data_IF_039106424945
#
_entry.id   IF_039106424945
#
_cell.length_a   1.000
_cell.length_b   1.000
_cell.length_c   1.000
_cell.angle_alpha   90.00
_cell.angle_beta   90.00
_cell.angle_gamma   90.00
#
_symmetry.space_group_name_H-M   'P 1'
#
loop_
_entity.id
_entity.type
_entity.pdbx_description
1 polymer ?
#
# COMPACT_ATOMS: atom_id res chain seq x y z
N UNK A 1 -16.36 25.12 4.36
CA UNK A 1 -16.73 23.78 3.74
C UNK A 1 -15.86 23.53 2.46
N UNK A 2 -15.50 24.38 1.64
CA UNK A 2 -14.91 23.75 0.55
C UNK A 2 -13.05 23.65 0.94
N UNK A 3 -12.68 23.67 1.83
CA UNK A 3 -11.29 23.16 2.09
C UNK A 3 -11.38 22.57 2.52
N UNK A 4 -12.23 21.66 3.55
CA UNK A 4 -12.20 20.06 3.83
C UNK A 4 -12.14 18.87 3.06
N UNK A 5 -11.48 18.85 1.76
CA UNK A 5 -12.21 17.67 0.89
C UNK A 5 -10.75 17.25 0.31
N UNK A 6 -9.72 18.42 0.35
CA UNK A 6 -8.71 18.08 -0.09
C UNK A 6 -7.80 17.13 1.18
N UNK A 7 -8.09 17.45 2.43
CA UNK A 7 -7.10 16.40 3.37
C UNK A 7 -7.88 15.34 3.62
N UNK A 8 -9.17 15.25 3.25
CA UNK A 8 -10.63 14.13 3.33
C UNK A 8 -9.54 12.84 2.49
N UNK A 9 -9.29 13.67 0.75
CA UNK A 9 -8.83 12.56 0.13
C UNK A 9 -7.47 12.09 -0.06
N UNK A 10 -6.19 12.81 0.94
CA UNK A 10 -5.21 12.35 1.44
C UNK A 10 -5.15 11.52 2.46
N UNK A 11 -6.26 11.71 3.29
CA UNK A 11 -6.49 10.68 4.34
C UNK A 11 -7.37 9.58 3.82
N UNK A 12 -7.94 9.71 2.75
CA UNK A 12 -8.42 8.42 2.23
C UNK A 12 -8.17 7.18 1.15
N UNK A 13 -6.77 7.86 0.27
CA UNK A 13 -5.89 6.99 -0.15
C UNK A 13 -5.25 6.02 0.86
N UNK A 14 -5.08 6.39 2.46
CA UNK A 14 -3.89 5.69 3.27
C UNK A 14 -5.44 5.31 3.96
N UNK A 15 -6.92 5.07 4.07
CA UNK A 15 -7.51 4.76 5.31
C UNK A 15 -9.08 3.86 4.82
N UNK A 16 -9.29 4.42 3.69
CA UNK A 16 -10.29 3.41 3.29
C UNK A 16 -10.39 1.35 3.39
N UNK A 17 -9.69 1.65 4.89
CA UNK A 17 -10.52 0.23 6.01
C UNK A 17 -11.83 0.66 6.62
N UNK A 18 -12.70 0.81 6.29
CA UNK A 18 -14.01 0.18 7.47
C UNK A 18 -15.23 0.19 7.11
N UNK A 19 -15.50 -1.22 6.65
CA UNK A 19 -16.92 -1.50 6.50
C UNK A 19 -17.29 -2.69 7.40
N UNK A 20 -18.95 -2.47 7.76
CA UNK A 20 -19.68 -2.92 9.10
C UNK A 20 -19.79 -4.69 8.71
N UNK A 21 -19.83 -5.51 10.10
CA UNK A 21 -20.31 -6.30 9.84
C UNK A 21 -21.49 -6.59 11.43
N UNK A 22 -22.27 -7.43 10.69
CA UNK A 22 -23.45 -8.22 11.35
C UNK A 22 -23.31 -9.90 11.25
N UNK A 23 -23.40 -10.90 12.27
CA UNK A 23 -23.15 -12.03 12.18
C UNK A 23 -24.12 -13.07 12.73
N UNK A 24 -24.02 -13.46 11.91
CA UNK A 24 -24.80 -15.27 12.90
C UNK A 24 -24.77 -16.34 12.00
N UNK A 25 -24.98 -18.18 12.34
CA UNK A 25 -24.10 -18.96 12.44
C UNK A 25 -23.86 -20.19 12.23
N UNK A 26 -22.67 -20.78 11.35
CA UNK A 26 -22.49 -22.92 12.05
C UNK A 26 -23.80 -23.69 11.06
N UNK A 27 -22.71 -24.55 10.31
CA UNK A 27 -22.59 -26.01 10.74
C UNK A 27 -21.70 -26.50 9.80
N UNK A 28 -21.27 -27.78 10.61
CA UNK A 28 -19.97 -28.89 10.73
C UNK A 28 -20.53 -30.10 10.00
N UNK A 29 -19.17 -30.71 9.50
CA UNK A 29 -19.58 -31.86 8.54
C UNK A 29 -18.40 -32.84 7.38
N UNK A 30 -17.71 -33.73 8.27
CA UNK A 30 -16.47 -34.08 7.80
C UNK A 30 -16.72 -35.37 7.00
N UNK A 31 -16.15 -35.34 5.87
CA UNK A 31 -16.25 -37.24 5.31
C UNK A 31 -15.21 -37.46 4.26
N UNK A 32 -13.71 -37.72 5.08
CA UNK A 32 -12.97 -38.91 4.53
C UNK A 32 -13.90 -40.22 3.63
N UNK A 33 -12.69 -40.37 2.66
CA UNK A 33 -12.43 -41.73 2.22
C UNK A 33 -10.90 -41.92 1.16
N UNK A 34 -10.19 -42.97 1.35
CA UNK A 34 -9.05 -42.62 0.78
C UNK A 34 -8.94 -43.46 -0.04
N UNK A 35 -7.95 -43.59 -0.96
CA UNK A 35 -8.09 -44.68 -2.08
C UNK A 35 -6.40 -44.60 -2.79
N UNK A 36 -5.31 -45.65 -3.51
CA UNK A 36 -4.55 -46.59 -2.64
C UNK A 36 -3.32 -46.25 -3.29
N UNK A 37 -2.50 -46.46 -1.94
CA UNK A 37 -0.80 -47.02 -2.07
C UNK A 37 -0.13 -47.41 -3.72
N UNK A 38 0.98 -46.86 -4.35
CA UNK A 38 1.64 -47.75 -5.28
C UNK A 38 3.31 -47.33 -4.64
N UNK A 39 3.34 -48.72 -5.04
CA UNK A 39 5.08 -49.01 -4.49
C UNK A 39 6.20 -48.53 -5.15
N UNK A 40 7.32 -48.17 -4.23
CA UNK A 40 8.59 -47.16 -4.87
C UNK A 40 9.12 -47.98 -6.33
N UNK A 41 9.54 -46.62 -6.97
CA UNK A 41 10.20 -46.54 -8.05
C UNK A 41 11.66 -46.06 -7.13
N UNK A 42 12.71 -46.79 -7.35
CA UNK A 42 13.82 -46.38 -6.90
C UNK A 42 14.81 -44.95 -7.64
N UNK A 43 14.48 -43.98 -6.65
CA UNK A 43 15.09 -42.84 -7.29
C UNK A 43 16.67 -42.75 -6.97
N UNK A 44 17.70 -42.20 -7.58
CA UNK A 44 18.94 -42.17 -7.15
C UNK A 44 19.66 -41.22 -5.43
N UNK A 45 20.29 -41.62 -4.78
CA UNK A 45 20.89 -40.85 -3.52
C UNK A 45 20.63 -39.21 -3.77
N UNK A 46 19.44 -38.63 -3.24
CA UNK A 46 19.86 -36.86 -3.15
C UNK A 46 20.86 -37.24 -1.98
N UNK A 47 21.34 -35.75 -2.80
CA UNK A 47 22.46 -35.18 -2.00
C UNK A 47 21.77 -34.63 -0.54
N UNK A 48 22.32 -34.70 0.71
CA UNK A 48 21.09 -34.18 1.81
C UNK A 48 20.48 -32.91 1.44
N UNK A 49 19.35 -32.93 1.38
CA UNK A 49 18.80 -31.64 1.51
C UNK A 49 19.21 -30.59 2.87
N UNK A 50 19.39 -29.34 2.23
CA UNK A 50 20.09 -28.70 3.93
C UNK A 50 18.69 -28.90 4.72
N UNK A 51 19.46 -29.13 5.92
CA UNK A 51 18.31 -29.27 7.53
C UNK A 51 17.63 -28.10 7.74
N UNK A 52 15.98 -28.30 7.43
CA UNK A 52 15.37 -27.29 7.69
C UNK A 52 15.52 -26.63 8.92
N UNK A 53 15.36 -25.00 8.75
CA UNK A 53 15.44 -24.96 10.30
C UNK A 53 14.19 -24.44 11.32
N UNK A 54 14.52 -24.26 12.43
CA UNK A 54 13.14 -24.02 12.95
C UNK A 54 12.43 -22.83 12.63
N UNK A 55 12.74 -21.78 11.81
CA UNK A 55 12.30 -20.64 11.31
C UNK A 55 11.86 -21.04 9.72
N UNK A 56 12.15 -22.12 9.24
CA UNK A 56 11.70 -22.59 8.41
C UNK A 56 10.37 -23.52 8.00
N UNK A 57 10.44 -24.26 9.46
CA UNK A 57 9.90 -25.19 10.05
C UNK A 57 8.10 -24.54 10.34
N UNK A 58 8.48 -23.11 11.57
CA UNK A 58 7.75 -22.37 12.32
C UNK A 58 6.54 -22.11 10.79
N UNK A 59 7.56 -21.03 9.66
CA UNK A 59 6.84 -20.58 8.59
C UNK A 59 6.40 -21.55 7.72
N UNK A 60 6.32 -22.56 7.68
CA UNK A 60 6.02 -24.02 6.70
C UNK A 60 4.41 -23.94 7.20
N UNK A 61 4.37 -23.43 8.67
CA UNK A 61 2.78 -23.74 9.31
C UNK A 61 1.74 -22.25 9.24
N UNK A 62 2.89 -21.57 8.37
CA UNK A 62 1.60 -20.68 8.11
C UNK A 62 1.43 -19.95 9.19
N UNK A 63 2.00 -19.86 9.88
CA UNK A 63 1.35 -18.68 11.28
C UNK A 63 1.19 -17.46 11.20
N UNK A 64 0.00 -17.46 12.32
CA UNK A 64 -0.58 -15.95 12.70
C UNK A 64 0.48 -15.02 13.00
N UNK A 65 -0.02 -13.85 12.60
CA UNK A 65 0.74 -12.64 13.29
C UNK A 65 1.62 -12.52 14.60
N UNK A 66 0.40 -13.14 15.65
CA UNK A 66 0.85 -12.76 17.03
C UNK A 66 2.10 -13.91 17.12
N UNK A 67 1.42 -15.06 17.16
CA UNK A 67 2.65 -15.87 16.78
C UNK A 67 4.14 -15.63 16.31
N UNK A 68 4.27 -15.21 15.18
CA UNK A 68 5.53 -14.42 14.56
C UNK A 68 6.05 -13.65 15.64
N UNK A 69 5.28 -13.07 16.19
CA UNK A 69 5.60 -11.42 16.90
C UNK A 69 6.05 -11.84 18.30
N UNK A 70 5.56 -12.40 19.21
CA UNK A 70 6.23 -13.18 19.72
C UNK A 70 7.21 -13.72 19.96
N UNK A 71 7.49 -14.49 18.40
CA UNK A 71 8.38 -15.93 18.21
C UNK A 71 9.74 -14.76 18.03
N UNK A 72 9.28 -13.59 17.35
CA UNK A 72 10.87 -12.30 16.91
C UNK A 72 11.15 -11.47 18.44
N UNK A 73 9.92 -12.01 19.41
CA UNK A 73 10.57 -10.76 20.42
C UNK A 73 11.31 -12.26 21.52
N UNK A 74 11.05 -13.32 21.14
CA UNK A 74 11.54 -14.24 22.05
C UNK A 74 13.00 -14.76 21.75
N UNK A 75 12.97 -14.84 20.48
CA UNK A 75 14.29 -15.42 19.98
C UNK A 75 15.14 -14.62 19.13
N UNK A 76 14.89 -13.70 18.53
CA UNK A 76 15.34 -12.28 17.58
C UNK A 76 16.72 -12.37 17.83
N UNK A 77 17.47 -12.44 19.56
CA UNK A 77 18.38 -12.73 19.70
C UNK A 77 19.39 -13.36 19.36
N UNK A 78 19.24 -14.59 18.98
CA UNK A 78 19.69 -15.51 19.12
C UNK A 78 19.68 -16.35 17.61
N UNK A 79 19.07 -15.76 16.99
CA UNK A 79 18.51 -16.25 15.51
C UNK A 79 19.79 -15.48 15.00
N UNK A 80 20.39 -16.55 13.79
CA UNK A 80 20.44 -15.57 12.27
C UNK A 80 20.07 -14.58 11.77
N UNK A 81 20.84 -13.46 11.22
CA UNK A 81 20.29 -12.32 10.92
C UNK A 81 19.05 -12.87 9.48
N UNK A 82 19.80 -13.61 8.51
CA UNK A 82 19.01 -13.98 8.15
C UNK A 82 17.41 -14.74 8.02
N UNK A 83 17.57 -15.32 9.15
CA UNK A 83 16.13 -15.75 9.41
C UNK A 83 15.38 -15.20 10.15
N UNK A 84 15.98 -13.79 10.55
CA UNK A 84 15.22 -12.83 11.41
C UNK A 84 14.38 -11.67 10.39
N UNK A 85 15.08 -12.02 9.31
CA UNK A 85 14.81 -10.93 8.34
C UNK A 85 13.21 -11.81 7.48
N UNK A 86 13.90 -12.96 7.02
CA UNK A 86 12.41 -13.79 7.16
C UNK A 86 11.34 -13.91 7.85
N UNK A 87 11.52 -13.78 9.22
CA UNK A 87 10.74 -13.54 10.42
C UNK A 87 9.67 -12.22 9.95
N UNK A 88 10.54 -11.24 9.56
CA UNK A 88 10.49 -9.99 9.58
C UNK A 88 9.23 -10.00 8.47
N UNK A 89 10.28 -10.51 7.31
CA UNK A 89 9.17 -10.28 5.59
C UNK A 89 7.61 -10.93 6.42
N UNK A 90 7.71 -12.27 6.81
CA UNK A 90 6.58 -12.91 6.94
C UNK A 90 5.33 -11.77 8.17
N UNK A 91 6.17 -11.59 9.06
CA UNK A 91 5.15 -10.94 10.17
C UNK A 91 4.69 -9.64 9.42
N UNK A 92 5.46 -8.68 8.37
CA UNK A 92 5.18 -7.48 8.18
C UNK A 92 3.65 -7.72 6.60
N UNK A 93 4.00 -9.24 6.16
CA UNK A 93 2.93 -9.62 5.30
C UNK A 93 1.64 -10.10 5.91
N UNK A 94 1.07 -10.49 7.14
CA UNK A 94 0.58 -10.96 7.81
C UNK A 94 -0.22 -9.58 8.53
N UNK A 95 0.33 -8.97 8.70
CA UNK A 95 -0.15 -8.08 10.13
C UNK A 95 -1.25 -6.80 9.52
N UNK A 96 -1.28 -7.07 8.10
CA UNK A 96 -2.51 -6.48 7.37
C UNK A 96 -3.98 -7.20 7.94
N UNK A 97 -3.58 -7.84 7.82
CA UNK A 97 -5.18 -9.01 8.28
C UNK A 97 -5.34 -8.13 9.56
N UNK A 98 -4.61 -7.88 10.64
CA UNK A 98 -4.72 -7.83 11.85
C UNK A 98 -5.56 -6.19 12.11
N UNK A 99 -4.32 -5.52 10.65
CA UNK A 99 -5.10 -4.18 10.95
C UNK A 99 -6.55 -4.31 10.44
N UNK A 100 -6.92 -4.76 9.61
CA UNK A 100 -8.13 -4.85 8.65
C UNK A 100 -9.22 -5.29 9.78
N UNK A 101 -8.45 -6.14 10.32
CA UNK A 101 -10.12 -6.92 11.60
C UNK A 101 -10.18 -5.88 13.03
N UNK A 102 -9.31 -4.88 13.03
CA UNK A 102 -8.68 -3.80 14.46
C UNK A 102 -9.71 -2.49 13.57
N UNK A 103 -9.24 -2.08 12.76
CA UNK A 103 -9.28 -0.49 11.92
C UNK A 103 -10.95 0.28 12.18
N UNK A 104 -11.94 -0.96 12.63
CA UNK A 104 -13.22 -0.85 12.81
C UNK A 104 -13.52 -0.88 13.82
N UNK A 105 -12.91 -1.87 14.50
CA UNK A 105 -13.34 -2.08 15.94
C UNK A 105 -12.49 -0.95 17.00
N UNK A 106 -11.60 -0.43 16.71
CA UNK A 106 -11.07 0.29 17.37
C UNK A 106 -11.85 2.00 17.76
N UNK A 107 -12.50 2.37 16.99
CA UNK A 107 -13.51 3.32 16.96
C UNK A 107 -15.02 3.31 17.91
N UNK A 108 -15.05 1.78 18.52
CA UNK A 108 -16.18 1.35 18.81
C UNK A 108 -15.70 2.02 20.45
N UNK A 109 -17.22 2.39 20.90
CA UNK A 109 -16.77 2.83 22.37
C UNK A 109 -15.98 2.10 23.50
N UNK A 110 -15.99 0.66 23.63
CA UNK A 110 -15.22 -0.41 24.44
C UNK A 110 -14.30 -0.41 23.97
N UNK A 111 -13.66 -0.43 22.55
CA UNK A 111 -12.10 -0.19 22.35
C UNK A 111 -11.79 0.94 23.12
N UNK A 112 -11.97 2.19 22.56
CA UNK A 112 -11.84 3.42 22.82
C UNK A 112 -11.82 4.04 24.44
N UNK A 113 -12.58 3.27 25.69
CA UNK A 113 -12.30 3.51 26.57
C UNK A 113 -12.04 2.73 27.36
N UNK A 114 -11.06 2.07 26.63
CA UNK A 114 -10.23 0.44 27.08
C UNK A 114 -9.00 1.55 26.55
N UNK A 115 -8.66 1.86 25.67
CA UNK A 115 -7.59 2.47 25.07
C UNK A 115 -7.46 4.34 26.30
N UNK A 116 -8.41 4.86 26.67
CA UNK A 116 -8.56 6.10 27.14
C UNK A 116 -8.26 6.02 28.76
N UNK A 117 -9.41 5.41 29.12
CA UNK A 117 -9.17 5.13 30.42
C UNK A 117 -8.97 4.14 31.03
N UNK A 118 -8.37 3.34 30.82
CA UNK A 118 -7.39 2.38 31.24
C UNK A 118 -6.03 2.00 30.92
N UNK A 119 -5.87 2.57 29.34
CA UNK A 119 -4.30 2.18 28.85
C UNK A 119 -3.82 4.07 28.77
N UNK A 120 -4.36 4.55 28.76
CA UNK A 120 -4.03 6.43 29.26
C UNK A 120 -3.60 6.83 27.42
N UNK A 121 -4.42 6.58 26.84
CA UNK A 121 -4.70 6.83 25.04
C UNK A 121 -3.38 6.24 24.42
N UNK A 122 -2.47 5.15 24.78
CA UNK A 122 -1.68 4.46 24.25
C UNK A 122 -1.68 3.17 24.52
N UNK A 123 -0.90 1.91 23.62
CA UNK A 123 -1.63 0.32 23.68
C UNK A 123 0.05 0.06 24.45
N UNK A 124 -0.69 -0.11 26.16
CA UNK A 124 0.45 -0.26 26.98
C UNK A 124 0.04 -1.53 27.74
N UNK A 125 1.07 -2.46 26.81
CA UNK A 125 0.96 -4.22 27.88
C UNK A 125 0.69 -4.43 28.97
N UNK A 126 0.94 -3.30 29.84
CA UNK A 126 1.24 -3.63 31.61
C UNK A 126 -0.11 -3.58 31.98
N UNK A 127 -1.03 -2.80 31.10
CA UNK A 127 -2.34 -2.33 31.47
C UNK A 127 -3.47 -3.20 31.07
N UNK A 128 -3.55 -4.12 29.66
CA UNK A 128 -3.99 -4.75 29.10
C UNK A 128 -4.88 -5.76 30.30
N UNK A 129 -4.45 -6.48 31.19
CA UNK A 129 -4.98 -7.44 32.32
C UNK A 129 -6.03 -6.75 33.05
N UNK A 130 -6.01 -5.03 32.86
CA UNK A 130 -7.14 -4.68 33.63
C UNK A 130 -8.19 -4.25 32.43
N UNK A 131 -8.62 -4.72 31.83
CA UNK A 131 -9.49 -4.37 30.43
C UNK A 131 -10.50 -5.16 31.09
N UNK A 132 -11.71 -4.65 30.84
CA UNK A 132 -12.85 -5.08 31.98
C UNK A 132 -13.70 -6.92 30.97
N UNK A 133 -13.89 -5.93 29.83
CA UNK A 133 -14.18 -6.77 28.79
C UNK A 133 -13.50 -7.79 28.21
N UNK A 134 -13.35 -9.11 28.07
CA UNK A 134 -12.55 -9.92 27.59
C UNK A 134 -12.27 -9.94 26.07
N UNK A 135 -13.26 -9.94 25.29
CA UNK A 135 -12.98 -9.81 23.57
C UNK A 135 -12.30 -8.71 23.47
N UNK A 136 -12.33 -7.43 24.11
CA UNK A 136 -11.60 -6.40 23.73
C UNK A 136 -9.87 -6.62 24.42
N UNK A 137 -10.09 -7.23 25.63
CA UNK A 137 -8.95 -7.50 25.88
C UNK A 137 -8.01 -8.60 24.87
N UNK A 138 -8.77 -9.47 24.71
CA UNK A 138 -8.03 -10.14 23.74
C UNK A 138 -7.46 -9.85 22.09
N UNK A 139 -8.64 -9.05 22.18
CA UNK A 139 -7.93 -8.12 20.91
C UNK A 139 -6.99 -7.11 20.87
N UNK A 140 -6.65 -6.82 22.20
CA UNK A 140 -5.36 -5.83 22.42
C UNK A 140 -4.19 -6.64 22.61
N UNK A 141 -4.65 -7.95 23.51
CA UNK A 141 -3.37 -8.54 23.52
C UNK A 141 -3.20 -9.58 21.96
N UNK A 142 -3.98 -9.89 21.15
CA UNK A 142 -3.44 -10.19 19.69
C UNK A 142 -2.62 -8.95 18.91
N UNK A 143 -2.90 -7.79 19.51
CA UNK A 143 -2.35 -6.41 18.65
C UNK A 143 -1.10 -5.96 19.10
N UNK A 144 -0.63 -6.68 20.42
CA UNK A 144 0.47 -6.56 21.26
C UNK A 144 1.44 -7.72 20.59
N UNK A 145 0.79 -8.76 20.66
CA UNK A 145 1.40 -10.25 20.73
C UNK A 145 2.15 -10.16 19.12
N UNK A 146 1.25 -9.59 18.14
CA UNK A 146 1.49 -9.16 17.00
C UNK A 146 2.76 -8.37 16.24
N UNK A 147 3.15 -8.03 17.34
CA UNK A 147 4.24 -6.68 17.58
C UNK A 147 3.62 -5.36 16.72
N UNK A 148 2.36 -4.74 17.16
CA UNK A 148 1.71 -4.21 16.43
C UNK A 148 1.16 -2.93 17.65
N UNK A 149 1.25 -1.50 17.25
CA UNK A 149 0.83 -0.74 18.36
C UNK A 149 -0.82 0.37 18.04
N UNK A 150 -0.94 1.17 18.84
CA UNK A 150 -1.83 2.57 18.34
C UNK A 150 -1.29 3.68 18.41
N UNK A 151 -0.45 3.96 17.15
CA UNK A 151 -0.40 5.62 17.26
C UNK A 151 -2.02 6.60 17.33
N UNK A 152 -1.43 7.91 17.81
CA UNK A 152 -2.46 8.42 17.39
C UNK A 152 -2.36 10.06 16.33
N UNK A 153 -3.09 9.77 15.30
CA UNK A 153 -2.67 11.28 15.02
C UNK A 153 -3.79 12.02 14.72
N UNK A 154 -3.54 13.10 15.87
CA UNK A 154 -4.54 14.04 16.02
C UNK A 154 -5.32 12.53 16.98
N UNK A 155 -6.75 12.81 17.29
CA UNK A 155 -7.82 12.23 18.02
C UNK A 155 -8.22 10.90 17.40
N UNK A 156 -7.85 10.31 15.98
CA UNK A 156 -7.59 9.18 15.20
C UNK A 156 -7.00 8.56 16.08
N UNK A 157 -7.38 7.09 16.55
CA UNK A 157 -6.27 6.10 16.89
C UNK A 157 -6.27 5.05 15.77
N UNK A 158 -4.85 5.08 14.72
CA UNK A 158 -4.15 3.72 13.77
C UNK A 158 -3.83 2.44 14.39
N UNK A 159 -3.88 1.50 13.98
CA UNK A 159 -3.16 0.45 14.08
C UNK A 159 -1.78 0.67 13.46
N UNK A 160 -0.96 0.59 13.51
CA UNK A 160 0.67 -0.03 12.93
C UNK A 160 1.27 -0.94 13.58
N UNK A 161 2.17 -1.13 12.34
CA UNK A 161 3.75 -2.15 13.44
C UNK A 161 4.38 -1.10 13.93
N UNK A 162 4.90 -1.82 15.39
CA UNK A 162 5.34 -1.22 16.44
C UNK A 162 7.04 -1.37 16.05
N UNK A 163 7.27 -0.03 15.22
CA UNK A 163 8.79 0.11 14.85
C UNK A 163 9.58 0.52 15.87
N UNK A 164 9.18 0.85 17.16
CA UNK A 164 9.83 1.42 18.52
C UNK A 164 10.45 0.35 18.85
N UNK A 165 9.20 -1.13 19.43
CA UNK A 165 9.78 -2.71 19.69
C UNK A 165 10.73 -2.79 18.54
N UNK A 166 10.98 -3.07 17.43
CA UNK A 166 11.48 -3.62 16.73
C UNK A 166 13.34 -2.80 16.63
N UNK A 167 13.03 -1.48 16.89
CA UNK A 167 13.89 -0.66 17.10
C UNK A 167 15.19 -0.93 17.78
N UNK A 168 14.23 -1.46 18.93
CA UNK A 168 15.42 -1.80 20.28
C UNK A 168 15.86 -3.71 20.18
N UNK A 169 15.41 -4.42 18.61
CA UNK A 169 16.07 -5.38 18.31
C UNK A 169 17.24 -5.23 16.97
N UNK A 170 16.74 -4.05 16.55
CA UNK A 170 17.54 -4.02 15.32
C UNK A 170 18.91 -4.79 14.85
N UNK A 171 19.54 -4.81 15.96
CA UNK A 171 20.96 -5.41 15.99
C UNK A 171 21.24 -6.49 15.47
N UNK A 172 19.85 -7.61 15.54
CA UNK A 172 19.58 -9.04 15.41
C UNK A 172 19.48 -9.32 14.56
N UNK A 173 18.83 -8.17 13.18
CA UNK A 173 18.59 -8.15 11.51
C UNK A 173 19.60 -8.12 10.27
N UNK A 174 19.38 -8.22 9.45
CA UNK A 174 20.20 -7.84 8.19
C UNK A 174 20.19 -6.18 8.46
N UNK A 175 21.15 -5.90 7.89
CA UNK A 175 22.51 -4.57 7.82
C UNK A 175 20.69 -3.40 7.10
N UNK A 176 20.37 -4.37 6.15
CA UNK A 176 19.34 -3.65 5.01
C UNK A 176 17.99 -3.31 5.96
N UNK A 177 17.63 -4.22 6.27
CA UNK A 177 16.47 -4.66 7.81
C UNK A 177 16.96 -3.49 8.70
N UNK A 178 18.12 -3.42 9.29
CA UNK A 178 17.99 -2.48 10.38
C UNK A 178 17.46 -1.55 9.93
N UNK A 179 18.59 -0.97 8.55
CA UNK A 179 18.01 0.57 8.25
C UNK A 179 16.28 0.30 8.19
N UNK A 180 15.55 -0.59 7.12
CA UNK A 180 14.64 -0.20 7.35
C UNK A 180 13.67 0.23 8.94
N UNK A 181 14.25 -0.62 9.72
CA UNK A 181 13.46 -0.38 10.96
C UNK A 181 13.98 0.57 11.85
N UNK A 182 14.76 1.52 11.20
CA UNK A 182 15.61 2.46 11.79
C UNK A 182 14.66 3.33 11.24
N UNK A 183 14.05 3.40 10.12
CA UNK A 183 13.79 4.98 10.12
C UNK A 183 12.38 4.73 9.53
N UNK A 184 11.52 3.55 9.71
CA UNK A 184 10.18 3.34 10.07
C UNK A 184 10.15 4.03 11.21
N UNK A 185 10.81 3.35 12.54
CA UNK A 185 11.07 3.97 13.76
C UNK A 185 11.22 5.20 14.26
N UNK A 186 11.71 6.17 13.34
CA UNK A 186 11.97 7.85 13.21
C UNK A 186 10.64 8.17 12.77
N UNK A 187 9.96 7.76 11.91
CA UNK A 187 8.53 8.29 11.48
C UNK A 187 7.65 8.24 12.43
N UNK A 188 7.71 6.99 13.03
CA UNK A 188 6.34 6.77 14.00
C UNK A 188 6.67 7.67 15.30
N UNK A 189 8.19 7.87 15.86
CA UNK A 189 8.49 8.40 16.94
C UNK A 189 8.57 9.96 17.45
N UNK A 190 7.85 10.79 15.70
CA UNK A 190 7.56 12.05 15.82
C UNK A 190 9.15 12.52 15.46
N UNK A 191 10.30 11.48 15.39
CA UNK A 191 12.09 12.47 15.22
C UNK A 191 11.65 13.68 14.82
N UNK A 192 10.91 14.02 13.52
CA UNK A 192 11.01 15.01 12.81
C UNK A 192 10.30 16.60 13.53
N UNK A 193 9.95 15.91 14.89
CA UNK A 193 9.37 16.95 15.20
C UNK A 193 9.47 18.60 15.45
N UNK A 194 10.85 18.82 15.30
CA UNK A 194 11.09 20.04 15.35
C UNK A 194 11.25 20.76 14.11
N UNK A 195 10.04 21.81 14.19
CA UNK A 195 9.77 22.93 13.06
C UNK A 195 11.05 23.14 12.16
N UNK A 196 12.25 23.75 13.08
CA UNK A 196 13.12 23.91 12.44
C UNK A 196 13.86 23.45 11.75
N UNK A 197 14.40 22.09 12.37
CA UNK A 197 15.28 21.05 12.30
C UNK A 197 14.62 19.86 11.11
N UNK A 198 13.62 19.01 11.43
CA UNK A 198 12.70 18.15 11.19
C UNK A 198 13.08 18.22 9.46
N UNK A 199 12.82 18.96 8.54
CA UNK A 199 12.19 19.53 7.47
C UNK A 199 13.70 18.77 7.01
N UNK A 200 15.10 19.55 7.18
CA UNK A 200 16.07 19.45 6.91
C UNK A 200 17.04 18.00 7.20
N UNK A 201 16.29 17.53 8.71
CA UNK A 201 17.00 16.09 8.74
C UNK A 201 15.89 14.92 7.81
N UNK A 202 14.53 15.15 7.76
CA UNK A 202 13.50 14.45 6.49
C UNK A 202 14.61 14.37 5.40
N UNK A 203 14.97 15.34 4.82
CA UNK A 203 15.38 14.95 3.55
C UNK A 203 16.80 14.59 3.49
N UNK A 204 17.64 14.37 4.14
CA UNK A 204 18.92 13.84 4.34
C UNK A 204 18.06 12.31 4.82
N UNK A 205 17.31 12.17 5.12
CA UNK A 205 17.33 10.54 5.40
C UNK A 205 16.72 9.76 4.47
N UNK A 206 15.68 11.03 3.40
CA UNK A 206 15.00 10.47 1.86
C UNK A 206 16.10 10.84 1.02
N UNK A 207 17.50 10.81 1.32
CA UNK A 207 18.34 10.84 0.15
C UNK A 207 19.18 9.55 1.00
N UNK A 208 19.46 9.33 2.22
CA UNK A 208 19.89 7.88 2.84
C UNK A 208 18.79 6.35 2.44
N UNK A 209 17.78 6.99 2.05
CA UNK A 209 17.02 5.92 1.78
C UNK A 209 16.65 5.81 0.43
N UNK A 210 17.00 6.73 -0.32
CA UNK A 210 17.20 6.54 -1.56
C UNK A 210 18.84 5.79 -2.31
N UNK A 211 19.69 6.09 -1.67
CA UNK A 211 20.78 5.27 -1.96
C UNK A 211 20.91 3.97 -1.40
N UNK A 212 20.21 3.20 -0.62
CA UNK A 212 20.23 2.42 0.42
C UNK A 212 19.20 1.20 -0.67
N UNK A 213 18.54 1.85 -1.05
CA UNK A 213 17.23 1.24 -2.12
C UNK A 213 18.15 1.22 -3.56
N UNK A 214 18.77 1.83 -4.33
CA UNK A 214 19.89 1.80 -5.06
C UNK A 214 20.97 0.35 -4.82
N UNK A 215 21.35 -0.01 -3.85
CA UNK A 215 22.21 -0.95 -3.53
C UNK A 215 21.07 -2.69 -3.19
N UNK A 216 19.82 -2.22 -3.34
CA UNK A 216 19.20 -3.77 -3.29
C UNK A 216 18.08 -3.86 -4.79
N UNK A 217 19.01 -5.27 -5.07
CA UNK A 217 18.61 -5.98 -6.31
C UNK A 217 16.59 -5.77 -6.49
N UNK A 218 16.45 -6.59 -5.68
CA UNK A 218 14.99 -6.88 -5.79
C UNK A 218 14.31 -7.51 -4.55
N UNK A 219 12.93 -7.73 -4.23
CA UNK A 219 12.26 -8.09 -3.06
C UNK A 219 11.85 -7.16 -2.38
N UNK A 220 11.30 -8.13 -0.86
CA UNK A 220 11.02 -7.47 0.13
C UNK A 220 11.54 -6.29 0.52
N UNK A 221 12.88 -5.91 0.91
CA UNK A 221 13.85 -5.04 0.86
C UNK A 221 13.72 -4.04 0.14
N UNK A 222 13.40 -4.12 -1.20
CA UNK A 222 13.62 -2.92 -2.29
C UNK A 222 12.13 -2.56 -1.75
N UNK A 223 11.13 -3.26 -1.91
CA UNK A 223 9.92 -3.22 -1.97
C UNK A 223 9.79 -2.09 -0.18
N UNK A 224 9.88 -2.62 0.74
CA UNK A 224 9.52 -2.17 2.05
C UNK A 224 10.35 -0.72 2.26
N UNK A 225 11.99 -0.44 1.46
CA UNK A 225 12.61 0.92 1.09
C UNK A 225 12.08 1.51 0.25
N UNK A 226 11.41 1.61 -1.23
CA UNK A 226 10.51 2.06 -2.23
C UNK A 226 9.01 2.61 -0.90
N UNK A 227 8.69 2.36 -0.16
CA UNK A 227 7.52 2.31 0.48
C UNK A 227 7.87 3.57 1.71
N UNK A 228 8.97 3.26 2.23
CA UNK A 228 10.01 4.39 3.20
C UNK A 228 9.80 5.55 1.99
N UNK A 229 10.64 5.38 0.74
CA UNK A 229 10.95 6.74 0.28
C UNK A 229 9.66 7.59 -0.26
N UNK A 230 9.04 6.96 -0.84
CA UNK A 230 7.57 7.46 -0.89
C UNK A 230 7.05 8.29 0.42
N UNK A 231 6.81 7.44 0.95
CA UNK A 231 6.05 8.24 2.03
C UNK A 231 6.55 9.30 2.52
N UNK A 232 8.44 9.56 2.90
CA UNK A 232 9.17 10.18 3.59
C UNK A 232 8.92 11.86 2.52
N UNK A 233 8.69 11.42 1.02
CA UNK A 233 8.51 12.45 0.06
C UNK A 233 7.74 13.35 0.14
N UNK A 234 6.46 12.51 0.16
CA UNK A 234 5.11 13.11 0.33
C UNK A 234 5.13 13.93 1.69
N UNK A 235 5.69 12.95 2.82
CA UNK A 235 4.95 13.64 4.04
C UNK A 235 6.08 15.22 4.27
N UNK A 236 7.61 15.13 3.46
CA UNK A 236 8.27 16.50 3.52
C UNK A 236 7.45 17.52 2.99
N UNK A 237 6.70 16.70 1.22
CA UNK A 237 6.82 17.72 0.41
C UNK A 237 5.46 18.41 0.49
N UNK A 238 4.06 17.38 1.21
CA UNK A 238 3.18 18.14 1.63
C UNK A 238 3.22 19.11 2.71
N UNK A 239 3.78 18.73 3.61
CA UNK A 239 3.95 19.23 4.99
C UNK A 239 2.51 18.50 5.73
N UNK A 240 2.74 18.99 7.13
CA UNK A 240 1.31 19.19 8.02
C UNK A 240 0.00 19.56 7.58
N UNK A 241 -0.94 18.62 7.08
CA UNK A 241 -2.45 18.54 6.36
C UNK A 241 -2.17 19.49 5.23
N UNK A 242 -0.75 19.07 4.52
CA UNK A 242 -0.96 19.67 2.99
C UNK A 242 -0.67 21.37 2.65
N UNK A 243 -0.44 21.74 3.86
CA UNK A 243 0.18 23.27 4.30
C UNK A 243 1.27 23.50 3.12
N UNK A 244 2.48 22.59 2.74
CA UNK A 244 3.66 23.11 2.35
C UNK A 244 3.44 23.25 0.92
N UNK A 245 2.00 22.80 0.49
CA UNK A 245 1.11 22.69 -1.28
C UNK A 245 0.77 24.13 -1.00
N UNK A 246 0.05 24.67 -0.24
CA UNK A 246 -0.62 26.20 -0.14
C UNK A 246 0.44 27.51 -0.21
N UNK A 247 1.18 26.75 0.76
CA UNK A 247 2.77 27.63 0.93
C UNK A 247 3.82 27.72 -0.79
N UNK A 248 3.53 26.78 -1.12
CA UNK A 248 4.38 26.42 -2.42
C UNK A 248 3.20 27.84 -3.28
N UNK A 249 2.21 27.28 -3.47
CA UNK A 249 1.25 28.08 -4.74
C UNK A 249 1.10 29.52 -4.03
N UNK A 250 1.70 29.96 -2.98
CA UNK A 250 1.22 31.18 -2.88
C UNK A 250 2.78 31.99 -2.81
N UNK A 251 3.80 31.67 -3.10
CA UNK A 251 4.95 31.70 -3.45
C UNK A 251 5.91 31.98 -2.11
N UNK A 252 5.66 31.66 -0.91
CA UNK A 252 6.06 31.73 0.40
C UNK A 252 8.22 31.43 -0.17
N UNK A 253 8.77 32.28 0.46
CA UNK A 253 10.03 32.38 0.30
C UNK A 253 10.60 30.99 0.58
N UNK A 254 10.00 30.87 2.37
CA UNK A 254 10.85 30.00 3.05
C UNK A 254 10.89 28.40 2.25
N UNK A 255 9.39 28.31 1.89
CA UNK A 255 9.19 26.56 1.31
C UNK A 255 10.07 26.57 -0.14
N UNK A 256 9.90 27.54 -1.19
CA UNK A 256 10.97 27.63 -1.63
C UNK A 256 12.43 27.56 -1.86
N UNK A 257 12.89 28.34 -0.79
CA UNK A 257 14.56 28.50 -0.22
C UNK A 257 14.80 26.94 0.31
N UNK A 258 14.04 26.01 1.00
CA UNK A 258 14.16 24.84 1.23
C UNK A 258 14.15 24.12 0.15
N UNK A 259 13.36 24.17 -0.82
CA UNK A 259 13.46 23.26 -2.19
C UNK A 259 14.63 23.45 -2.86
N UNK A 260 14.76 24.90 -3.25
CA UNK A 260 16.07 25.14 -3.78
C UNK A 260 17.38 24.51 -3.37
N UNK A 261 16.99 24.67 -1.49
CA UNK A 261 18.31 24.00 -0.90
C UNK A 261 18.54 22.12 -0.69
N UNK A 262 17.78 21.62 -1.06
CA UNK A 262 17.58 20.44 -1.40
C UNK A 262 17.75 19.92 -3.03
N UNK A 263 17.11 20.68 -3.94
CA UNK A 263 17.82 20.10 -5.16
C UNK A 263 19.29 20.52 -5.38
N UNK A 264 20.04 21.44 -4.92
CA UNK A 264 21.50 21.74 -4.61
C UNK A 264 22.40 20.60 -3.70
N UNK A 265 21.39 20.15 -3.14
CA UNK A 265 22.24 19.62 -1.80
C UNK A 265 22.07 18.17 -2.11
N UNK A 266 21.17 17.55 -3.07
CA UNK A 266 20.98 16.25 -4.04
C UNK A 266 20.80 16.23 -5.35
N UNK A 267 21.61 16.78 -5.97
CA UNK A 267 20.85 16.79 -7.38
C UNK A 267 20.86 15.84 -8.29
N UNK A 268 21.95 14.98 -8.00
CA UNK A 268 21.85 13.31 -8.55
C UNK A 268 20.62 12.45 -8.12
N UNK A 269 20.00 12.76 -6.69
CA UNK A 269 18.84 12.37 -6.51
C UNK A 269 17.60 12.15 -6.74
N UNK A 270 16.44 11.22 -7.08
CA UNK A 270 15.47 11.77 -7.52
C UNK A 270 14.36 12.19 -6.81
N UNK A 271 14.79 12.92 -5.32
CA UNK A 271 14.30 13.75 -4.58
C UNK A 271 15.04 15.40 -4.92
N UNK A 272 15.62 15.59 -4.93
CA UNK A 272 16.55 16.74 -5.69
C UNK A 272 15.91 16.67 -6.77
N UNK A 273 15.99 16.06 -8.06
CA UNK A 273 15.15 16.35 -9.18
C UNK A 273 13.71 16.84 -8.90
N UNK A 274 13.05 16.14 -8.02
CA UNK A 274 11.50 16.44 -7.76
C UNK A 274 11.64 18.06 -7.27
N UNK A 275 12.27 18.05 -6.35
CA UNK A 275 12.64 19.72 -5.68
C UNK A 275 12.59 20.67 -6.95
N UNK A 276 13.94 20.26 -7.48
CA UNK A 276 13.95 21.17 -8.45
C UNK A 276 12.82 21.62 -9.68
N UNK A 277 12.18 19.98 -10.10
CA UNK A 277 11.00 20.01 -11.35
C UNK A 277 9.81 21.18 -10.32
N UNK A 278 9.73 21.15 -8.80
CA UNK A 278 8.48 21.96 -8.47
C UNK A 278 8.63 23.21 -8.23
N UNK A 279 10.24 23.96 -8.12
CA UNK A 279 10.78 25.24 -8.71
C UNK A 279 10.12 25.80 -9.22
N UNK A 280 10.63 24.62 -11.39
CA UNK A 280 10.18 25.38 -12.53
C UNK A 280 8.86 25.32 -12.32
N UNK A 281 7.87 25.05 -11.91
CA UNK A 281 6.19 25.18 -12.01
C UNK A 281 6.01 26.77 -12.37
N UNK A 282 4.69 26.58 -13.08
CA UNK A 282 4.39 28.16 -12.93
C UNK A 282 3.14 28.00 -13.02
N UNK A 283 2.08 27.08 -12.44
CA UNK A 283 0.93 26.78 -11.87
C UNK A 283 0.48 26.77 -10.41
N UNK A 284 -0.23 28.46 -10.24
CA UNK A 284 -0.46 28.20 -8.93
C UNK A 284 -1.69 27.33 -8.55
N UNK A 285 -2.02 26.47 -9.32
CA UNK A 285 -2.85 24.91 -9.02
C UNK A 285 -2.64 24.02 -7.55
N UNK A 286 -2.86 23.93 -6.55
CA UNK A 286 -2.66 23.39 -5.49
C UNK A 286 -2.89 21.77 -5.93
N UNK A 287 -4.31 21.66 -6.44
CA UNK A 287 -3.64 20.10 -7.52
C UNK A 287 -2.81 19.96 -8.47
N UNK A 288 -2.24 20.64 -9.64
CA UNK A 288 -1.27 20.59 -10.51
C UNK A 288 0.30 20.15 -9.40
N UNK A 289 -0.08 20.98 -8.07
CA UNK A 289 1.46 20.63 -7.39
C UNK A 289 1.19 19.68 -6.71
N UNK A 290 0.07 19.39 -6.27
CA UNK A 290 0.05 17.77 -5.54
C UNK A 290 0.10 16.30 -6.70
N UNK A 291 -0.12 16.77 -7.63
CA UNK A 291 -0.25 15.84 -9.00
C UNK A 291 1.45 15.58 -9.36
N UNK A 292 1.72 17.04 -9.35
CA UNK A 292 3.56 16.43 -9.77
C UNK A 292 4.40 15.52 -8.63
N UNK A 293 4.19 16.13 -7.27
CA UNK A 293 4.28 15.13 -6.39
C UNK A 293 4.26 13.99 -6.59
N UNK A 294 3.00 13.54 -6.48
CA UNK A 294 2.44 12.39 -6.78
C UNK A 294 2.87 11.73 -7.65
N UNK A 295 3.13 11.84 -8.86
CA UNK A 295 3.70 11.62 -10.48
C UNK A 295 4.92 10.96 -10.10
N UNK A 296 5.78 12.03 -9.38
CA UNK A 296 7.52 11.78 -9.07
C UNK A 296 7.49 11.12 -7.94
N UNK A 297 6.77 10.47 -7.21
CA UNK A 297 6.83 9.15 -6.46
C UNK A 297 6.21 7.90 -6.49
N UNK A 298 5.68 7.54 -7.85
CA UNK A 298 5.04 6.47 -8.65
C UNK A 298 5.75 5.54 -8.92
N UNK A 299 6.67 6.07 -9.47
CA UNK A 299 8.01 4.92 -10.13
C UNK A 299 9.34 4.75 -9.02
N UNK A 300 9.91 3.82 -8.81
CA UNK A 300 11.15 3.67 -8.21
C UNK A 300 12.32 4.29 -8.19
N UNK A 301 13.15 5.05 -7.03
CA UNK A 301 14.05 6.09 -7.06
C UNK A 301 15.03 5.66 -8.49
N UNK A 302 15.45 4.49 -9.18
CA UNK A 302 16.23 4.10 -10.20
C UNK A 302 15.27 4.51 -11.55
N UNK A 303 13.98 4.32 -11.49
CA UNK A 303 13.45 4.36 -12.68
C UNK A 303 13.33 5.95 -13.41
N UNK A 304 14.05 6.49 -14.30
CA UNK A 304 13.60 7.70 -14.49
C UNK A 304 12.47 8.43 -14.72
N UNK A 305 11.54 7.02 -14.95
CA UNK A 305 9.74 7.48 -15.28
C UNK A 305 9.55 8.51 -14.19
N UNK A 306 8.34 9.33 -14.97
CA UNK A 306 7.04 9.87 -13.87
C UNK A 306 6.03 9.84 -14.43
N UNK A 307 5.06 9.91 -13.53
CA UNK A 307 3.69 10.53 -14.09
C UNK A 307 2.93 11.83 -14.09
N UNK A 308 2.70 12.52 -15.31
CA UNK A 308 2.05 13.69 -15.51
C UNK A 308 0.66 13.65 -15.91
N UNK A 309 0.21 14.62 -15.27
CA UNK A 309 -1.12 14.21 -15.26
C UNK A 309 -1.70 15.24 -16.51
N UNK A 310 -2.20 14.40 -17.90
CA UNK A 310 -2.45 15.80 -19.08
C UNK A 310 -3.78 16.02 -19.70
N UNK A 311 -4.19 16.83 -20.07
CA UNK A 311 -6.04 16.87 -20.45
C UNK A 311 -5.87 15.79 -21.85
N UNK A 312 -6.94 14.92 -21.48
CA UNK A 312 -7.67 14.06 -22.43
C UNK A 312 -7.29 14.51 -23.81
N UNK A 313 -8.11 15.63 -24.00
CA UNK A 313 -7.71 16.44 -25.42
C UNK A 313 -8.01 17.87 -25.40
N UNK A 314 -7.47 19.01 -26.35
CA UNK A 314 -7.89 20.74 -26.01
C UNK A 314 -8.70 20.42 -25.75
N UNK A 315 -10.25 20.38 -25.64
CA UNK A 315 -11.46 20.82 -25.21
C UNK A 315 -11.95 20.39 -23.89
N UNK A 316 -11.51 19.26 -23.36
CA UNK A 316 -11.52 18.85 -21.93
C UNK A 316 -10.88 18.73 -21.34
N UNK A 317 -10.14 19.87 -21.11
CA UNK A 317 -8.94 20.47 -19.94
C UNK A 317 -9.24 20.20 -18.41
N UNK A 318 -10.30 20.00 -18.71
CA UNK A 318 -10.83 19.33 -17.15
C UNK A 318 -10.78 17.99 -17.02
N UNK A 319 -10.56 16.84 -17.81
CA UNK A 319 -10.34 15.77 -18.01
C UNK A 319 -8.90 15.61 -17.95
N UNK A 320 -8.36 14.81 -17.39
CA UNK A 320 -7.32 14.96 -16.90
C UNK A 320 -7.01 12.87 -16.89
N UNK A 321 -5.67 12.45 -17.83
CA UNK A 321 -5.30 10.82 -17.36
C UNK A 321 -3.70 11.46 -17.38
N UNK A 322 -3.44 9.96 -16.57
CA UNK A 322 -2.20 9.93 -16.65
C UNK A 322 -1.15 9.75 -17.56
N UNK A 323 0.17 10.16 -17.94
CA UNK A 323 0.90 10.09 -18.37
C UNK A 323 2.22 9.51 -18.07
N UNK A 324 2.76 8.62 -18.90
CA UNK A 324 3.92 7.84 -18.24
C UNK A 324 5.14 9.17 -19.51
N UNK A 325 5.89 10.15 -18.65
CA UNK A 325 6.63 10.69 -19.20
C UNK A 325 8.28 10.28 -19.07
N UNK A 326 8.90 9.57 -20.10
CA UNK A 326 10.56 9.57 -19.82
C UNK A 326 11.21 10.36 -20.95
N UNK A 327 12.26 10.50 -20.66
CA UNK A 327 13.40 10.78 -21.33
C UNK A 327 13.51 11.34 -22.93
N UNK A 328 13.10 9.86 -22.98
CA UNK A 328 13.39 9.50 -25.15
C UNK A 328 11.66 9.78 -25.63
N UNK A 329 10.59 9.63 -24.81
CA UNK A 329 9.87 9.56 -25.35
C UNK A 329 9.64 7.94 -25.84
N UNK A 330 10.16 6.96 -25.09
CA UNK A 330 10.49 5.51 -25.36
C UNK A 330 8.52 4.75 -26.20
N UNK A 331 8.81 4.37 -26.99
CA UNK A 331 8.17 3.66 -27.76
C UNK A 331 7.32 2.78 -26.74
N UNK A 332 7.70 2.29 -25.63
CA UNK A 332 7.09 1.66 -24.09
C UNK A 332 5.85 2.70 -23.90
N UNK A 333 6.77 3.60 -23.68
CA UNK A 333 6.06 4.98 -22.90
C UNK A 333 4.92 5.33 -23.78
N UNK A 334 5.01 5.43 -25.15
CA UNK A 334 4.14 5.96 -26.42
C UNK A 334 3.08 4.74 -26.44
N UNK A 335 3.17 3.59 -26.12
CA UNK A 335 2.19 2.58 -26.34
C UNK A 335 1.15 2.19 -24.92
N UNK A 336 1.95 1.98 -23.63
CA UNK A 336 1.12 2.66 -22.24
C UNK A 336 0.13 3.81 -22.20
N UNK A 337 0.89 4.86 -22.88
CA UNK A 337 0.18 6.28 -22.89
C UNK A 337 -1.47 6.29 -24.06
N UNK A 338 -0.84 5.39 -24.80
CA UNK A 338 -1.99 5.06 -26.12
C UNK A 338 -3.42 4.16 -25.41
N UNK A 339 -2.85 3.37 -24.88
CA UNK A 339 -3.51 2.88 -24.28
C UNK A 339 -4.60 3.01 -23.19
N UNK A 340 -4.20 4.09 -22.14
CA UNK A 340 -4.62 4.85 -21.05
C UNK A 340 -5.59 5.99 -21.62
N UNK A 341 -4.98 6.55 -22.32
CA UNK A 341 -6.21 7.26 -23.47
C UNK A 341 -6.93 7.16 -24.34
N UNK A 342 -7.03 5.84 -25.04
CA UNK A 342 -8.11 5.12 -25.61
C UNK A 342 -9.20 4.51 -24.54
N UNK A 343 -8.34 3.90 -23.17
CA UNK A 343 -9.62 3.26 -22.36
C UNK A 343 -10.40 4.74 -21.77
N UNK A 344 -10.18 5.79 -21.33
CA UNK A 344 -10.24 7.10 -20.51
C UNK A 344 -11.35 7.68 -21.61
N UNK A 345 -10.75 7.92 -23.07
CA UNK A 345 -12.06 8.22 -23.90
C UNK A 345 -12.59 7.34 -24.50
N UNK A 346 -12.81 6.45 -24.55
CA UNK A 346 -13.84 4.84 -24.14
C UNK A 346 -14.95 4.88 -23.05
N UNK A 347 -14.32 5.74 -22.50
CA UNK A 347 -15.19 5.72 -21.02
C UNK A 347 -16.17 6.55 -21.09
N UNK A 348 -15.67 7.57 -21.61
CA UNK A 348 -16.89 9.12 -22.06
C UNK A 348 -17.97 8.90 -22.96
N UNK A 349 -19.18 9.00 -22.13
CA UNK A 349 -20.62 8.68 -23.37
C UNK A 349 -20.87 10.21 -23.96
N UNK A 350 -21.08 9.73 -25.39
CA UNK A 350 -21.31 10.95 -26.08
C UNK A 350 -22.68 11.97 -25.54
N UNK A 351 -22.60 13.05 -26.24
CA UNK A 351 -23.54 14.14 -25.90
C UNK A 351 -23.95 13.45 -23.95
N UNK A 352 -23.53 13.55 -23.26
CA UNK A 352 -23.57 13.53 -22.02
C UNK A 352 -22.31 15.10 -21.75
N UNK A 353 -23.24 16.01 -20.16
CA UNK A 353 -22.68 16.93 -20.04
C UNK A 353 -22.03 16.54 -18.81
N UNK A 354 -21.28 18.24 -18.15
CA UNK A 354 -20.94 17.90 -16.81
C UNK A 354 -19.85 16.59 -16.41
N UNK A 355 -19.05 16.13 -17.38
CA UNK A 355 -18.29 14.88 -17.40
C UNK A 355 -16.67 15.49 -16.33
N UNK A 356 -16.92 15.03 -15.21
CA UNK A 356 -15.60 14.45 -14.41
C UNK A 356 -14.52 13.16 -14.82
N UNK A 357 -13.16 12.98 -14.98
CA UNK A 357 -12.06 11.68 -14.97
C UNK A 357 -11.45 12.46 -14.08
N UNK A 358 -11.46 11.45 -13.32
CA UNK A 358 -10.64 10.98 -11.92
C UNK A 358 -9.56 9.66 -12.34
N UNK A 359 -8.45 9.92 -12.21
CA UNK A 359 -7.51 8.73 -12.69
C UNK A 359 -6.25 9.00 -11.54
N UNK A 360 -5.86 7.52 -11.26
CA UNK A 360 -4.47 7.32 -10.75
C UNK A 360 -3.54 6.50 -11.24
N UNK A 361 -2.20 6.47 -10.83
CA UNK A 361 -1.57 5.50 -11.33
C UNK A 361 -0.56 4.96 -10.27
N UNK A 362 -0.07 4.07 -10.00
CA UNK A 362 0.99 3.19 -9.19
C UNK A 362 1.23 1.94 -9.60
N UNK A 363 2.74 1.82 -9.67
CA UNK A 363 3.80 0.69 -9.50
C UNK A 363 4.00 -0.51 -8.21
N UNK A 364 3.56 -1.44 -8.66
CA UNK A 364 3.84 -2.73 -8.02
C UNK A 364 4.67 -3.65 -8.72
N UNK A 365 6.10 -3.82 -7.89
CA UNK A 365 7.07 -4.31 -8.58
C UNK A 365 7.11 -4.39 -10.21
N UNK A 366 7.37 -5.39 -11.37
CA UNK A 366 7.19 -4.96 -12.50
C UNK A 366 5.84 -4.62 -13.10
N UNK A 367 5.28 -4.32 -12.52
CA UNK A 367 3.12 -4.05 -12.88
C UNK A 367 2.80 -1.96 -12.89
N UNK A 368 2.56 -1.62 -14.01
CA UNK A 368 1.55 -0.38 -13.22
C UNK A 368 0.91 -0.67 -13.52
N UNK A 369 -0.31 -0.40 -12.48
CA UNK A 369 -1.69 0.01 -11.88
C UNK A 369 -2.06 1.26 -12.11
N UNK A 370 -3.18 1.17 -13.16
CA UNK A 370 -3.97 2.81 -13.56
C UNK A 370 -5.01 2.64 -13.16
N UNK A 371 -5.81 3.04 -12.69
CA UNK A 371 -7.03 3.41 -11.99
C UNK A 371 -7.71 4.65 -13.05
N UNK A 372 -8.96 4.39 -13.54
CA UNK A 372 -10.14 5.23 -14.01
C UNK A 372 -11.29 5.23 -13.99
N UNK A 373 -11.83 6.81 -12.89
CA UNK A 373 -13.37 6.64 -12.79
C UNK A 373 -13.60 8.15 -13.05
N UNK A 374 -14.78 7.59 -14.21
CA UNK A 374 -15.63 8.72 -14.68
C UNK A 374 -16.99 8.84 -14.03
N UNK A 375 -17.26 10.32 -13.78
CA UNK A 375 -18.44 10.63 -13.79
C UNK A 375 -19.05 11.85 -14.54
N UNK A 376 -20.53 11.27 -15.00
CA UNK A 376 -21.15 11.95 -16.08
C UNK A 376 -22.49 12.83 -15.49
N UNK A 377 -23.61 13.06 -16.29
CA UNK A 377 -24.77 13.99 -16.30
C UNK A 377 -25.54 13.22 -17.25
N UNK A 378 -26.39 11.93 -17.59
CA UNK A 378 -27.45 11.50 -18.17
C UNK A 378 -28.36 12.33 -19.15
N UNK A 379 -28.46 11.89 -20.13
CA UNK A 379 -29.26 13.26 -20.79
C UNK A 379 -30.93 12.89 -20.03
N UNK A 380 -31.20 12.19 -19.03
CA UNK A 380 -32.14 12.09 -17.99
C UNK A 380 -31.75 13.14 -16.65
N UNK A 381 -30.98 13.42 -16.74
CA UNK A 381 -30.45 14.18 -15.72
C UNK A 381 -29.82 13.23 -14.20
N UNK A 382 -30.03 11.97 -14.65
CA UNK A 382 -29.36 11.11 -13.59
C UNK A 382 -27.45 11.35 -13.32
N UNK A 383 -27.36 10.78 -12.70
CA UNK A 383 -26.23 10.60 -12.32
C UNK A 383 -25.91 8.93 -13.00
N UNK A 384 -24.59 9.12 -13.73
CA UNK A 384 -24.07 8.39 -14.36
C UNK A 384 -22.48 8.15 -14.09
N UNK A 385 -22.13 6.65 -13.94
CA UNK A 385 -20.63 6.37 -13.36
C UNK A 385 -20.40 5.57 -14.32
N UNK A 386 -18.77 5.26 -14.70
CA UNK A 386 -18.08 4.48 -14.99
C UNK A 386 -16.58 3.78 -14.69
N UNK A 387 -16.15 3.12 -14.60
CA UNK A 387 -14.40 2.59 -13.76
C UNK A 387 -13.78 1.61 -14.77
N UNK A 388 -12.74 2.26 -15.03
CA UNK A 388 -12.20 0.82 -15.99
C UNK A 388 -10.03 0.86 -14.78
N UNK A 389 -10.15 -0.28 -14.48
CA UNK A 389 -8.85 -0.52 -14.27
C UNK A 389 -7.64 -1.16 -15.36
N UNK A 390 -6.48 -1.11 -15.31
CA UNK A 390 -5.86 -1.12 -16.63
C UNK A 390 -4.47 -1.89 -15.81
N UNK A 391 -3.95 -2.70 -15.48
CA UNK A 391 -2.52 -3.36 -15.26
C UNK A 391 -1.98 -3.75 -16.28
N UNK A 392 -0.33 -3.10 -16.27
CA UNK A 392 -0.05 -3.39 -17.26
C UNK A 392 1.43 -4.24 -16.46
N UNK A 393 2.15 -4.95 -17.47
CA UNK A 393 3.83 -5.64 -17.97
C UNK A 393 4.38 -4.74 -17.89
N UNK A 394 5.55 -3.74 -17.30
CA UNK A 394 6.15 -2.78 -17.43
C UNK A 394 7.58 -3.13 -18.02
N UNK A 395 7.77 -4.13 -18.48
CA UNK A 395 9.29 -5.02 -19.02
C UNK A 395 8.13 -5.14 -20.87
N UNK A 396 6.79 -5.45 -20.81
CA UNK A 396 6.37 -5.47 -22.25
C UNK A 396 5.21 -4.61 -22.51
N UNK A 397 5.11 -3.85 -21.94
CA UNK A 397 3.80 -2.47 -22.12
C UNK A 397 2.64 -3.01 -22.30
N UNK A 398 2.51 -4.46 -22.05
CA UNK A 398 1.21 -5.14 -22.49
C UNK A 398 0.33 -5.15 -21.20
N UNK A 399 -1.32 -5.45 -21.55
CA UNK A 399 -2.39 -5.29 -20.58
C UNK A 399 -2.22 -6.65 -19.52
N UNK A 400 -2.40 -6.78 -18.88
CA UNK A 400 -2.27 -8.24 -17.97
C UNK A 400 -3.88 -8.09 -17.10
N UNK A 401 -3.92 -9.50 -17.17
CA UNK A 401 -5.42 -10.28 -16.33
C UNK A 401 -5.15 -10.78 -15.14
N UNK A 402 -6.08 -11.15 -14.35
CA UNK A 402 -5.65 -11.88 -12.77
C UNK A 402 -5.10 -12.76 -13.15
N UNK A 403 -5.96 -13.76 -14.14
CA UNK A 403 -5.41 -15.13 -14.59
C UNK A 403 -3.61 -15.25 -15.08
N UNK A 404 -3.56 -14.19 -15.96
CA UNK A 404 -1.71 -14.09 -16.50
C UNK A 404 -0.85 -13.37 -14.93
N UNK A 405 -1.43 -12.85 -13.93
CA UNK A 405 -0.92 -12.60 -13.23
C UNK A 405 -1.05 -14.28 -11.64
N UNK A 406 -2.19 -14.70 -11.57
CA UNK A 406 -1.82 -15.82 -10.99
C UNK A 406 -1.67 -17.32 -11.53
N UNK A 407 -1.19 -17.23 -13.34
CA UNK A 407 -0.09 -17.74 -14.15
C UNK A 407 -1.04 -19.01 -13.82
N UNK A 408 -2.71 -18.89 -13.69
CA UNK A 408 -3.86 -20.42 -14.14
C UNK A 408 -5.23 -19.43 -13.96
N UNK A 409 -5.84 -19.97 -14.83
CA UNK A 409 -7.63 -19.58 -15.08
C UNK A 409 -8.22 -19.04 -14.08
N UNK A 410 -9.26 -18.66 -14.28
CA UNK A 410 -9.89 -18.02 -12.92
C UNK A 410 -10.70 -19.37 -12.07
N UNK A 411 -11.41 -20.29 -12.49
CA UNK A 411 -11.85 -21.53 -11.88
C UNK A 411 -10.99 -22.06 -10.93
N UNK A 412 -9.50 -22.06 -11.23
CA UNK A 412 -8.37 -22.51 -10.25
C UNK A 412 -8.01 -22.16 -9.37
N UNK A 413 -8.35 -20.71 -9.27
CA UNK A 413 -8.20 -19.81 -7.84
C UNK A 413 -9.18 -19.25 -7.33
N UNK A 414 -10.59 -19.03 -7.88
CA UNK A 414 -11.83 -18.37 -7.58
C UNK A 414 -12.12 -18.77 -5.90
N UNK A 415 -11.93 -20.06 -5.00
CA UNK A 415 -12.40 -19.89 -4.04
C UNK A 415 -11.39 -19.77 -3.19
N UNK A 416 -9.93 -19.42 -3.54
CA UNK A 416 -8.95 -19.50 -2.64
C UNK A 416 -9.32 -17.21 -2.58
N UNK A 417 -9.31 -16.77 -3.81
CA UNK A 417 -9.48 -15.69 -4.03
C UNK A 417 -11.27 -14.88 -2.96
N UNK A 418 -12.28 -15.35 -3.28
CA UNK A 418 -13.15 -15.50 -2.48
C UNK A 418 -13.20 -15.73 -0.85
N UNK A 419 -12.05 -16.42 -0.49
CA UNK A 419 -12.11 -16.56 0.67
C UNK A 419 -11.10 -15.26 1.74
N UNK A 420 -10.01 -15.01 0.21
CA UNK A 420 -8.84 -13.35 1.13
C UNK A 420 -9.87 -12.25 0.35
N UNK A 421 -10.71 -11.90 -0.15
CA UNK A 421 -11.76 -10.79 -0.39
C UNK A 421 -12.11 -10.31 1.38
N UNK A 422 -11.72 -9.08 1.28
CA UNK A 422 -11.95 -8.18 2.02
C UNK A 422 -13.21 -6.91 1.89
N UNK A 423 -14.31 -6.62 2.50
CA UNK A 423 -15.22 -6.11 2.07
C UNK A 423 -16.64 -6.32 2.67
N UNK A 424 -17.75 -5.28 2.43
CA UNK A 424 -18.92 -6.33 2.35
C UNK A 424 -19.92 -6.85 1.56
N UNK A 425 -20.94 -7.63 2.04
CA UNK A 425 -21.35 -8.33 1.06
C UNK A 425 -20.37 -8.88 -0.06
N UNK A 426 -18.99 -9.86 0.23
CA UNK A 426 -18.64 -10.56 -0.92
C UNK A 426 -19.43 -11.42 -1.81
N UNK A 427 -18.87 -11.55 -2.70
CA UNK A 427 -20.17 -12.02 -4.14
C UNK A 427 -19.84 -13.66 -3.39
N UNK A 428 -20.62 -14.39 -4.08
CA UNK A 428 -20.75 -15.55 -3.53
C UNK A 428 -19.71 -16.68 -4.82
N UNK A 429 -19.62 -15.36 -5.98
CA UNK A 429 -19.22 -16.05 -6.97
C UNK A 429 -18.38 -14.94 -8.03
N UNK A 430 -17.39 -15.13 -8.80
CA UNK A 430 -17.18 -13.91 -9.88
C UNK A 430 -16.45 -14.47 -11.53
N UNK A 431 -16.89 -13.71 -12.19
CA UNK A 431 -17.25 -14.17 -13.73
C UNK A 431 -15.83 -13.41 -14.51
N UNK A 432 -15.14 -13.76 -15.16
CA UNK A 432 -14.33 -13.58 -15.76
C UNK A 432 -14.88 -12.81 -16.66
N UNK A 433 -14.17 -11.68 -17.25
CA UNK A 433 -12.81 -11.26 -16.59
C UNK A 433 -12.84 -10.47 -15.39
N UNK A 434 -12.01 -10.41 -14.49
CA UNK A 434 -11.97 -10.03 -13.18
C UNK A 434 -11.80 -8.64 -13.23
N UNK A 435 -12.06 -7.30 -13.08
CA UNK A 435 -11.42 -6.22 -12.64
C UNK A 435 -10.84 -5.99 -11.62
N UNK A 436 -9.73 -5.57 -11.72
CA UNK A 436 -8.51 -5.68 -10.59
C UNK A 436 -7.54 -4.34 -10.81
N UNK A 437 -6.99 -3.41 -9.48
CA UNK A 437 -6.07 -2.50 -9.70
C UNK A 437 -4.74 -3.25 -8.64
N UNK A 438 -4.19 -3.15 -8.68
CA UNK A 438 -2.68 -2.83 -7.43
C UNK A 438 -2.29 -1.98 -7.00
N UNK A 439 -1.78 -2.17 -5.97
CA UNK A 439 -1.41 -0.92 -5.05
C UNK A 439 -0.12 -1.64 -4.21
N UNK A 440 0.23 -0.60 -4.08
CA UNK A 440 1.43 -1.03 -2.52
C UNK A 440 1.40 -1.82 -1.36
N UNK A 441 0.08 -2.00 -1.23
CA UNK A 441 -0.28 -2.86 -0.11
C UNK A 441 -1.10 -4.11 -0.49
N UNK A 442 -0.99 -4.64 -1.99
CA UNK A 442 -1.81 -5.26 -2.41
C UNK A 442 -2.63 -5.60 -3.71
N UNK A 443 -4.02 -5.63 -3.72
CA UNK A 443 -5.04 -5.57 -4.82
C UNK A 443 -5.98 -5.56 -4.49
N UNK A 444 -6.71 -4.36 -5.33
CA UNK A 444 -8.06 -4.52 -5.10
C UNK A 444 -9.24 -5.06 -6.15
N UNK A 445 -10.03 -6.26 -5.63
CA UNK A 445 -11.28 -6.68 -7.06
C UNK A 445 -12.30 -5.29 -7.41
N UNK A 446 -12.91 -5.19 -8.43
CA UNK A 446 -13.65 -4.56 -8.21
C UNK A 446 -14.73 -5.41 -9.06
N UNK A 447 -16.21 -5.44 -8.35
CA UNK A 447 -17.54 -6.07 -9.12
C UNK A 447 -18.25 -5.13 -9.46
N UNK A 448 -19.03 -4.58 -10.39
CA UNK A 448 -19.91 -3.78 -11.08
C UNK A 448 -20.47 -4.34 -10.65
N UNK A 449 -21.97 -3.47 -9.89
CA UNK A 449 -23.24 -3.88 -9.27
C UNK A 449 -24.30 -3.85 -10.94
N UNK A 450 -25.05 -4.37 -10.95
CA UNK A 450 -26.60 -4.61 -11.92
C UNK A 450 -27.24 -3.28 -12.32
N UNK A 451 -26.82 -2.36 -11.50
CA UNK A 451 -27.36 -0.92 -11.30
C UNK A 451 -26.88 -0.08 -11.77
N UNK A 452 -25.41 -0.38 -12.35
CA UNK A 452 -24.95 0.92 -13.01
C UNK A 452 -24.48 1.93 -11.94
N UNK A 453 -24.04 1.51 -10.82
CA UNK A 453 -23.45 2.73 -9.80
C UNK A 453 -22.06 2.30 -9.61
N UNK A 454 -21.11 2.98 -8.89
CA UNK A 454 -19.68 2.66 -7.86
C UNK A 454 -19.65 1.46 -8.20
N UNK A 455 -18.58 0.47 -8.22
CA UNK A 455 -18.53 -0.78 -8.06
C UNK A 455 -18.24 -1.50 -6.58
N UNK A 456 -18.86 -2.36 -6.00
CA UNK A 456 -18.28 -2.88 -4.91
C UNK A 456 -16.64 -3.21 -4.81
N UNK A 457 -16.50 -2.71 -4.22
CA UNK A 457 -14.46 -3.24 -3.46
C UNK A 457 -14.30 -3.69 -3.07
N UNK A 458 -13.21 -4.99 -3.38
CA UNK A 458 -12.94 -5.27 -2.50
C UNK A 458 -11.10 -5.39 -2.11
N UNK A 459 -10.39 -5.66 -0.89
CA UNK A 459 -9.47 -5.76 -1.04
C UNK A 459 -8.69 -7.28 -0.41
N UNK A 460 -7.80 -7.15 -1.20
CA UNK A 460 -6.95 -8.46 -0.86
C UNK A 460 -5.54 -8.26 -0.47
N UNK A 461 -5.01 -8.40 0.78
CA UNK A 461 -3.79 -8.42 1.20
C UNK A 461 -2.86 -8.96 0.32
N UNK A 462 -1.34 -8.36 0.44
CA UNK A 462 -0.65 -9.47 -0.28
C UNK A 462 -0.40 -10.93 0.57
N UNK A 463 -0.35 -10.85 1.89
CA UNK A 463 -0.73 -12.31 2.49
C UNK A 463 -2.08 -12.85 1.38
N UNK A 464 -2.90 -12.34 1.89
CA UNK A 464 -4.60 -13.04 0.68
C UNK A 464 -3.68 -14.08 -0.61
N UNK A 465 -2.73 -12.57 -1.31
CA UNK A 465 -2.80 -13.11 -2.50
C UNK A 465 -1.39 -14.34 -2.79
N UNK A 466 -0.63 -14.19 -2.01
CA UNK A 466 0.26 -15.94 -1.61
C UNK A 466 -1.06 -17.18 -1.57
N UNK A 467 -2.30 -17.50 -1.29
CA UNK A 467 -2.76 -18.60 -1.36
C UNK A 467 -3.20 -18.64 -2.43
N UNK A 468 -2.97 -18.38 -3.69
CA UNK A 468 -3.32 -18.51 -4.96
C UNK A 468 -2.25 -17.84 -5.99
N UNK A 469 -1.30 -16.70 -5.58
CA UNK A 469 -0.50 -16.60 -6.46
C UNK A 469 1.00 -16.51 -5.98
N UNK A 470 2.52 -16.73 -7.13
CA UNK A 470 3.84 -15.55 -6.85
C UNK A 470 3.56 -14.56 -6.82
N UNK A 471 3.80 -13.73 -5.44
CA UNK A 471 3.57 -12.87 -5.01
C UNK A 471 5.20 -11.92 -5.19
N UNK A 472 6.25 -12.46 -5.08
CA UNK A 472 7.59 -12.35 -5.43
C UNK A 472 7.58 -10.85 -6.46
N UNK A 473 6.51 -10.79 -7.87
CA UNK A 473 6.66 -10.28 -8.89
C UNK A 473 5.91 -9.26 -8.48
N UNK A 474 5.52 -8.90 -7.45
CA UNK A 474 4.49 -7.78 -6.92
C UNK A 474 5.58 -7.08 -6.21
N UNK A 475 6.45 -6.59 -5.75
CA UNK A 475 7.51 -6.49 -4.67
C UNK A 475 9.16 -6.03 -4.90
#
# INVERSE_FOLDING_TARGET
>A
MKKYIAAALIAAAVLSLASCGWRLPGSSGPSESPEPSAAPSETPEASPSPEKTAVDELLGTEPAAGELGQYVMQNARDLPAEENDKLLERLLLVQPDVTISMSTKILNNAYMSALDDTMGGLLDPTKIPNIKDQAVRADYQALFDSLMTVVRYEESPIIETNWSALNKLKTSFGEQTAFIIEYSARLQGNYYGDELRGPDLMAADIAAIEKEFLKASDGFVRWQLRGLYAREVATLLYGPEGAYISDFTAGKKEVHGRLNTYAAAYPDTKFGRTCASLLNMTSESQQAVTDAINGSIVFPPDDPRTIEFAALDEKSAALTVPEIVDKDNSALAQQLNKTVRDAAAGMLPAGTKNQQLYSSAAVCGNYLSVALSCSYAEKSGKPGYRQQHLVFDLTTGSPVTLDDLAAKPLDAYKAALLQVMRGDNVPADLAAPVDFALNSGGMTIYVSPKSGTVPDEYNVTMNGLRSFMDISKLY
#
